data_IF_623992262938
#
_entry.id   IF_623992262938
#
_cell.length_a   1.000
_cell.length_b   1.000
_cell.length_c   1.000
_cell.angle_alpha   90.00
_cell.angle_beta   90.00
_cell.angle_gamma   90.00
#
_symmetry.space_group_name_H-M   'P 1'
#
loop_
_entity.id
_entity.type
_entity.pdbx_description
1 polymer ?
#
# COMPACT_ATOMS: atom_id res chain seq x y z
N UNK A 1 2.44 -5.43 35.04
CA UNK A 1 1.76 -4.47 33.59
C UNK A 1 2.64 -4.50 32.41
N UNK A 2 2.09 -3.97 31.42
CA UNK A 2 2.92 -4.77 30.05
C UNK A 2 2.57 -3.74 28.77
N UNK A 3 3.75 -3.62 27.62
CA UNK A 3 3.41 -2.42 27.28
C UNK A 3 3.54 -3.25 25.46
N UNK A 4 3.16 -3.22 24.67
CA UNK A 4 3.83 -3.42 22.83
C UNK A 4 3.95 -1.98 22.10
N UNK A 5 5.01 -2.31 21.65
CA UNK A 5 5.27 -1.23 20.87
C UNK A 5 5.32 -1.28 19.03
N UNK A 6 5.21 -0.10 18.18
CA UNK A 6 4.82 -0.63 17.08
C UNK A 6 3.66 -1.55 16.11
N UNK A 7 2.69 -1.40 17.36
CA UNK A 7 1.40 -1.91 17.05
C UNK A 7 0.95 -1.47 15.44
N UNK A 8 0.90 -2.32 14.79
CA UNK A 8 0.32 -1.90 13.02
C UNK A 8 -0.81 -2.72 12.54
N UNK A 9 -1.22 -4.12 13.27
CA UNK A 9 -2.06 -4.99 13.59
C UNK A 9 -3.05 -4.96 14.43
N UNK A 10 -3.87 -4.16 14.65
CA UNK A 10 -4.77 -4.20 15.37
C UNK A 10 -6.94 -3.50 14.59
N UNK A 11 -7.59 -4.40 15.48
CA UNK A 11 -9.01 -3.77 15.26
C UNK A 11 -9.92 -3.10 16.38
N UNK A 12 -10.28 -1.84 16.65
CA UNK A 12 -11.08 -1.10 17.79
C UNK A 12 -12.35 -1.54 17.24
N UNK A 13 -13.08 -2.28 18.55
CA UNK A 13 -14.90 -2.10 18.47
C UNK A 13 -15.45 -1.43 19.59
N UNK A 14 -15.95 -0.66 19.45
CA UNK A 14 -16.00 0.51 20.47
C UNK A 14 -17.33 0.61 20.88
N UNK A 15 -17.95 -0.63 20.28
CA UNK A 15 -19.69 -1.29 21.23
C UNK A 15 -19.39 -1.92 22.47
N UNK A 16 -18.02 -2.88 22.00
CA UNK A 16 -17.69 -3.80 23.16
C UNK A 16 -16.61 -2.92 23.86
N UNK A 17 -15.87 -2.00 23.84
CA UNK A 17 -15.10 -1.51 24.61
C UNK A 17 -13.69 -2.26 23.92
N UNK A 18 -13.48 -2.30 23.07
CA UNK A 18 -12.27 -3.77 22.74
C UNK A 18 -11.31 -3.45 21.68
N UNK A 19 -9.93 -3.64 22.31
CA UNK A 19 -8.98 -3.45 20.99
C UNK A 19 -8.49 -5.02 20.71
N UNK A 20 -8.27 -5.35 20.02
CA UNK A 20 -7.69 -6.60 19.42
C UNK A 20 -6.49 -6.35 18.74
N UNK A 21 -5.13 -7.04 18.97
CA UNK A 21 -4.10 -6.88 18.63
C UNK A 21 -3.57 -8.52 18.72
N UNK A 22 -3.26 -8.40 16.98
CA UNK A 22 -2.95 -9.75 16.51
C UNK A 22 -4.47 -10.60 16.87
N UNK A 23 -4.30 -11.59 17.34
CA UNK A 23 -4.86 -12.82 18.07
C UNK A 23 -6.05 -12.78 19.27
N UNK A 24 -5.20 -11.39 20.00
CA UNK A 24 -5.41 -11.17 21.27
C UNK A 24 -6.41 -10.39 21.84
N UNK A 25 -7.29 -10.39 22.42
CA UNK A 25 -8.35 -9.43 22.96
C UNK A 25 -8.52 -8.53 24.36
N UNK A 26 -8.34 -7.61 23.91
CA UNK A 26 -8.24 -6.52 25.16
C UNK A 26 -9.30 -5.58 25.36
N UNK A 27 -9.83 -5.50 26.65
CA UNK A 27 -10.56 -4.37 26.93
C UNK A 27 -10.22 -3.22 27.66
N UNK A 28 -11.00 -1.91 27.67
CA UNK A 28 -10.65 -0.60 28.28
C UNK A 28 -12.36 -0.28 28.49
N UNK A 29 -12.02 0.89 29.34
CA UNK A 29 -13.33 1.47 30.33
C UNK A 29 -12.54 3.18 29.58
N UNK A 30 -13.86 4.09 30.77
CA UNK A 30 -13.84 5.66 30.35
C UNK A 30 -12.11 6.22 30.82
N UNK A 31 -11.75 5.13 31.72
CA UNK A 31 -9.98 5.05 32.03
C UNK A 31 -9.55 5.72 30.78
N UNK A 32 -9.48 5.10 29.66
CA UNK A 32 -8.38 4.56 28.87
C UNK A 32 -7.79 6.53 28.23
N UNK A 33 -6.69 6.60 28.06
CA UNK A 33 -5.94 7.60 27.59
C UNK A 33 -5.46 7.51 25.87
N UNK A 34 -5.77 8.00 25.37
CA UNK A 34 -5.32 8.04 24.14
C UNK A 34 -4.48 9.41 23.62
N UNK A 35 -3.24 8.63 22.83
CA UNK A 35 -2.22 10.08 22.90
C UNK A 35 -1.80 10.12 21.88
N UNK A 36 -1.25 11.37 20.98
CA UNK A 36 -0.91 12.14 19.61
C UNK A 36 -0.27 12.94 19.86
N UNK A 37 1.19 12.50 19.82
CA UNK A 37 2.27 13.28 20.24
C UNK A 37 2.62 14.06 21.30
N UNK A 38 1.67 13.39 22.98
CA UNK A 38 1.48 13.82 23.85
C UNK A 38 0.29 14.96 23.71
N UNK A 39 -0.50 15.20 23.13
CA UNK A 39 -2.12 15.64 23.42
C UNK A 39 -3.23 14.85 22.99
N UNK A 40 -4.20 14.58 23.95
CA UNK A 40 -4.91 13.72 24.57
C UNK A 40 -6.09 13.78 23.23
N UNK A 41 -6.39 12.66 22.47
CA UNK A 41 -7.28 12.65 21.37
C UNK A 41 -8.00 11.68 21.34
N UNK A 42 -9.17 11.64 20.96
CA UNK A 42 -10.49 10.68 20.35
C UNK A 42 -9.81 9.09 19.92
N UNK A 43 -10.51 8.01 20.80
CA UNK A 43 -10.09 6.53 20.57
C UNK A 43 -10.85 6.58 18.25
N UNK A 44 -11.63 7.62 18.09
CA UNK A 44 -12.55 6.70 16.74
C UNK A 44 -11.57 7.51 15.83
N UNK A 45 -10.82 8.56 16.15
CA UNK A 45 -9.57 8.97 15.02
C UNK A 45 -8.59 7.95 14.96
N UNK A 46 -8.62 6.83 15.57
CA UNK A 46 -6.95 5.95 15.28
C UNK A 46 -8.01 4.99 14.00
N UNK A 47 -6.90 5.06 13.27
CA UNK A 47 -7.37 3.95 12.15
C UNK A 47 -6.22 2.63 11.38
N UNK A 48 -6.75 1.95 10.78
CA UNK A 48 -5.83 0.74 10.63
C UNK A 48 -4.79 0.99 10.37
N UNK A 49 -4.34 2.32 9.16
CA UNK A 49 -3.37 2.67 8.64
C UNK A 49 -2.03 3.41 10.19
N UNK A 50 -2.27 3.53 11.27
CA UNK A 50 -1.55 3.77 11.99
C UNK A 50 -0.91 3.00 12.85
N UNK A 51 0.17 3.38 13.71
CA UNK A 51 1.05 2.70 14.78
C UNK A 51 0.79 2.98 16.03
N UNK A 52 0.67 2.19 17.08
CA UNK A 52 0.59 2.68 17.98
C UNK A 52 1.36 2.33 19.35
N UNK A 53 1.76 2.59 19.64
CA UNK A 53 2.25 1.86 21.46
C UNK A 53 1.05 1.59 22.55
N UNK A 54 1.12 0.40 23.22
CA UNK A 54 -0.20 -0.16 23.91
C UNK A 54 0.49 -0.51 25.02
N UNK A 55 -0.18 0.05 26.01
CA UNK A 55 0.26 -0.36 27.80
C UNK A 55 -0.93 -0.29 28.66
N UNK A 56 -0.18 -1.63 29.45
CA UNK A 56 -1.93 -2.34 30.12
C UNK A 56 -1.64 -2.80 31.11
N UNK A 57 -2.58 -3.42 31.80
CA UNK A 57 -2.72 -4.54 32.65
C UNK A 57 -3.27 -5.59 32.93
N UNK A 58 -2.72 -6.91 32.88
CA UNK A 58 -3.51 -8.50 32.15
C UNK A 58 -4.68 -8.43 31.06
N UNK A 59 -5.30 -7.76 30.70
CA UNK A 59 -6.30 -7.84 29.42
C UNK A 59 -6.92 -6.22 29.30
N UNK A 60 -6.21 -5.47 30.46
CA UNK A 60 -6.90 -4.25 30.37
C UNK A 60 -6.20 -3.25 29.83
N UNK A 61 -6.39 -2.57 28.49
CA UNK A 61 -5.88 -1.38 27.97
C UNK A 61 -6.13 -0.36 29.00
N UNK A 62 -4.80 0.65 29.20
CA UNK A 62 -5.03 1.57 30.22
C UNK A 62 -4.57 2.96 29.63
N UNK A 63 -3.88 2.92 28.29
CA UNK A 63 -3.36 3.59 27.39
C UNK A 63 -2.79 3.16 26.28
N UNK A 64 -2.80 4.05 25.09
CA UNK A 64 -2.80 3.95 23.34
C UNK A 64 -1.91 5.12 23.17
N UNK A 65 -1.23 5.84 22.47
CA UNK A 65 -0.31 6.53 21.80
C UNK A 65 -0.25 5.84 20.79
N UNK A 66 -0.63 7.03 19.58
CA UNK A 66 -0.22 6.53 18.24
C UNK A 66 0.82 7.00 18.26
N UNK A 67 2.42 6.70 17.17
CA UNK A 67 3.66 6.52 17.16
C UNK A 67 3.70 7.17 16.07
N UNK A 68 2.75 6.53 14.87
CA UNK A 68 2.64 7.04 13.14
C UNK A 68 1.66 6.92 12.80
N UNK A 69 1.25 8.32 12.65
CA UNK A 69 -0.35 8.31 11.94
C UNK A 69 -1.01 8.15 10.45
N UNK A 70 -1.56 8.63 9.99
CA UNK A 70 -1.75 8.78 8.78
C UNK A 70 -2.02 10.10 8.30
N UNK A 71 -2.27 9.69 6.64
CA UNK A 71 -2.70 11.36 5.98
C UNK A 71 -3.65 10.90 4.96
N UNK A 72 -3.94 12.09 4.49
CA UNK A 72 -4.61 11.90 3.01
C UNK A 72 -3.98 12.17 1.88
N UNK A 73 -4.31 11.64 0.60
CA UNK A 73 -3.80 12.02 -0.56
C UNK A 73 -5.11 12.12 -1.48
N UNK A 74 -5.44 13.64 -1.96
CA UNK A 74 -6.43 13.83 -3.07
C UNK A 74 -6.13 14.24 -4.18
N UNK A 75 -6.55 13.02 -5.20
CA UNK A 75 -6.40 13.86 -6.33
C UNK A 75 -7.04 14.95 -7.04
N UNK A 76 -6.77 15.19 -8.02
CA UNK A 76 -7.00 16.54 -9.10
C UNK A 76 -6.73 16.06 -10.78
N UNK A 77 -7.72 17.04 -11.38
CA UNK A 77 -7.52 16.96 -12.43
C UNK A 77 -7.24 15.65 -13.32
N UNK A 78 -8.67 14.66 -12.93
CA UNK A 78 -8.41 13.10 -13.06
C UNK A 78 -8.27 12.68 -14.40
N UNK A 79 -9.40 13.69 -15.20
CA UNK A 79 -9.96 13.10 -16.47
C UNK A 79 -8.83 12.20 -17.06
N UNK A 80 -7.50 12.50 -17.95
CA UNK A 80 -6.67 12.18 -18.50
C UNK A 80 -6.27 10.29 -17.91
N UNK A 81 -6.45 10.43 -16.24
CA UNK A 81 -6.18 9.34 -15.80
C UNK A 81 -7.38 8.81 -15.68
N UNK A 82 -8.55 9.19 -15.54
CA UNK A 82 -9.42 7.91 -15.32
C UNK A 82 -9.47 6.81 -15.52
N UNK A 83 -9.83 5.96 -14.79
CA UNK A 83 -10.07 4.34 -15.38
C UNK A 83 -8.25 3.83 -15.53
N UNK A 84 -7.23 4.58 -15.08
CA UNK A 84 -5.83 4.41 -15.21
C UNK A 84 -5.56 4.13 -13.84
N UNK A 85 -4.60 4.10 -13.40
CA UNK A 85 -3.85 3.57 -11.90
C UNK A 85 -3.24 4.66 -11.22
N UNK A 86 -3.21 4.92 -9.60
CA UNK A 86 -1.99 5.00 -9.20
C UNK A 86 -1.40 3.87 -8.34
N UNK A 87 -0.38 3.89 -8.06
CA UNK A 87 0.42 3.39 -7.05
C UNK A 87 1.24 3.93 -6.21
N UNK A 88 0.87 3.80 -5.01
CA UNK A 88 1.60 4.46 -3.78
C UNK A 88 2.80 3.63 -2.99
N UNK A 89 3.86 4.02 -2.78
CA UNK A 89 5.02 2.95 -2.72
C UNK A 89 5.15 1.67 -3.07
N UNK A 90 4.64 1.69 -4.24
CA UNK A 90 4.77 0.30 -5.19
C UNK A 90 3.84 -1.22 -4.35
N UNK A 91 2.90 -0.32 -3.02
CA UNK A 91 2.35 -1.90 -2.16
C UNK A 91 0.81 -1.34 -2.61
N UNK A 92 0.37 0.08 -2.91
CA UNK A 92 -1.35 0.68 -2.87
C UNK A 92 -1.86 0.80 -3.90
N UNK A 93 -2.00 -0.13 -4.91
CA UNK A 93 -2.38 0.54 -6.19
C UNK A 93 -4.34 0.73 -6.06
N UNK A 94 -4.79 1.35 -6.45
CA UNK A 94 -5.58 1.96 -6.77
C UNK A 94 -6.17 2.34 -8.22
N UNK A 95 -7.70 2.13 -8.72
CA UNK A 95 -8.37 2.17 -9.81
C UNK A 95 -8.16 4.15 -9.80
N UNK A 96 -7.71 4.99 -10.47
CA UNK A 96 -7.91 6.58 -10.63
C UNK A 96 -9.58 6.75 -10.84
N UNK A 97 -10.27 7.20 -10.01
CA UNK A 97 -11.43 7.64 -10.00
C UNK A 97 -11.69 9.03 -10.27
N UNK A 98 -12.85 9.80 -10.07
CA UNK A 98 -13.03 11.47 -10.16
C UNK A 98 -13.21 11.42 -8.61
N UNK A 99 -12.93 12.71 -7.95
CA UNK A 99 -12.83 13.00 -6.52
C UNK A 99 -12.10 11.98 -5.74
N UNK A 100 -10.97 11.66 -5.96
CA UNK A 100 -10.49 9.86 -4.90
C UNK A 100 -9.71 11.01 -3.99
N UNK A 101 -10.25 9.81 -2.79
CA UNK A 101 -9.84 10.60 -1.53
C UNK A 101 -8.72 9.20 -0.91
N UNK A 102 -7.63 9.05 -0.38
CA UNK A 102 -6.89 7.77 -0.15
C UNK A 102 -5.95 7.94 1.38
N UNK A 103 -6.65 7.30 2.38
CA UNK A 103 -6.35 7.47 3.86
C UNK A 103 -4.82 6.65 3.30
N UNK A 104 -3.80 7.19 3.82
CA UNK A 104 -2.44 6.62 3.45
C UNK A 104 -1.42 6.93 4.96
N UNK A 105 -0.56 5.74 5.52
CA UNK A 105 0.07 6.19 6.50
C UNK A 105 1.43 7.38 6.20
N UNK A 106 1.60 8.02 7.29
CA UNK A 106 2.34 8.91 7.07
C UNK A 106 3.66 8.60 6.59
N UNK A 107 4.53 9.09 6.17
CA UNK A 107 5.74 8.89 5.12
C UNK A 107 6.23 9.76 3.69
N UNK A 108 7.33 9.54 3.01
CA UNK A 108 7.59 9.95 1.97
C UNK A 108 7.23 8.65 0.93
N UNK A 109 6.85 9.06 -0.10
CA UNK A 109 6.66 7.63 -1.18
C UNK A 109 7.00 8.21 -2.49
N UNK A 110 7.44 7.21 -3.65
CA UNK A 110 7.43 7.44 -4.64
C UNK A 110 6.22 7.04 -5.22
N UNK A 111 5.09 8.11 -5.82
CA UNK A 111 3.53 7.65 -6.55
C UNK A 111 3.90 8.15 -8.26
N UNK A 112 3.29 7.03 -8.38
CA UNK A 112 2.93 7.00 -9.87
C UNK A 112 1.55 6.84 -10.22
N UNK A 113 1.20 8.01 -11.06
CA UNK A 113 -0.06 7.27 -11.56
C UNK A 113 0.18 7.27 -13.23
N UNK A 114 -0.78 6.58 -14.24
CA UNK A 114 -0.64 6.09 -15.71
C UNK A 114 -1.71 6.03 -15.67
N UNK A 115 -2.11 6.20 -17.39
CA UNK A 115 -3.08 5.57 -18.07
C UNK A 115 -2.66 5.46 -19.31
N UNK A 116 -3.14 4.76 -20.30
CA UNK A 116 -3.01 4.89 -21.37
C UNK A 116 -2.16 5.54 -22.43
N UNK A 117 -0.43 5.22 -21.75
CA UNK A 117 0.78 5.81 -22.32
C UNK A 117 1.25 7.45 -21.45
N UNK A 118 0.23 7.72 -20.86
CA UNK A 118 0.33 9.22 -20.21
C UNK A 118 0.79 8.25 -18.58
N UNK A 119 1.82 9.49 -17.97
CA UNK A 119 2.19 8.77 -16.58
C UNK A 119 3.22 9.25 -16.23
N UNK A 120 3.50 9.56 -14.69
CA UNK A 120 4.85 10.00 -14.42
C UNK A 120 5.11 9.51 -12.81
N UNK A 121 6.56 9.71 -12.24
CA UNK A 121 6.16 9.39 -10.88
C UNK A 121 7.20 10.08 -10.46
N UNK A 122 6.40 10.59 -9.02
CA UNK A 122 6.83 11.69 -8.07
C UNK A 122 7.31 11.21 -7.08
N UNK A 123 7.77 11.99 -6.22
CA UNK A 123 8.08 12.06 -4.33
C UNK A 123 7.08 12.48 -3.83
N UNK A 124 6.29 11.94 -2.80
CA UNK A 124 5.74 12.56 -2.37
C UNK A 124 5.20 12.58 -1.12
N UNK A 125 5.41 13.24 -0.40
CA UNK A 125 5.75 13.23 1.06
C UNK A 125 3.92 13.29 1.93
N UNK A 126 3.04 12.45 2.53
CA UNK A 126 2.32 12.59 3.35
C UNK A 126 2.40 12.55 4.91
N UNK A 127 1.81 13.66 5.56
CA UNK A 127 2.05 13.99 6.98
C UNK A 127 0.41 13.94 7.71
N UNK A 128 0.77 13.40 8.59
CA UNK A 128 -0.12 13.20 9.87
C UNK A 128 -1.30 14.21 9.42
N UNK A 129 -2.25 13.59 9.74
CA UNK A 129 -3.75 14.17 9.68
C UNK A 129 -3.45 15.70 8.01
N UNK A 130 -2.82 15.73 7.64
CA UNK A 130 -2.96 16.18 6.20
C UNK A 130 -3.57 15.77 5.05
N UNK A 131 -3.51 16.71 4.25
CA UNK A 131 -4.42 16.44 3.18
C UNK A 131 -3.04 16.62 2.12
N UNK A 132 -2.79 15.96 1.43
CA UNK A 132 -1.36 16.08 0.26
C UNK A 132 -2.31 15.97 -1.00
N UNK A 133 -2.80 17.14 -1.61
CA UNK A 133 -3.04 17.20 -2.76
C UNK A 133 -2.29 16.93 -3.89
N UNK A 134 -2.67 16.24 -5.01
CA UNK A 134 -1.97 15.44 -6.14
C UNK A 134 -2.77 16.32 -6.87
N UNK A 135 -2.39 16.80 -8.33
CA UNK A 135 -2.48 17.44 -9.81
C UNK A 135 -2.13 16.26 -10.75
N UNK A 136 -3.10 15.95 -10.96
CA UNK A 136 -2.20 14.41 -12.26
C UNK A 136 -2.15 15.03 -13.45
N UNK A 137 -2.23 16.05 -13.51
CA UNK A 137 -1.96 16.85 -14.98
C UNK A 137 -0.37 17.21 -14.75
N UNK A 138 0.16 17.03 -13.81
CA UNK A 138 1.67 17.44 -13.46
C UNK A 138 2.31 16.02 -13.70
N UNK A 139 1.69 14.77 -13.79
CA UNK A 139 1.71 13.32 -14.40
C UNK A 139 1.77 12.74 -15.85
N UNK A 140 1.33 13.63 -16.44
CA UNK A 140 0.51 13.59 -17.77
C UNK A 140 2.27 13.31 -18.77
N UNK A 141 2.83 14.13 -18.72
CA UNK A 141 4.29 14.61 -19.30
C UNK A 141 3.78 14.49 -20.84
N UNK A 142 4.93 14.24 -21.74
CA UNK A 142 4.83 14.66 -23.48
C UNK A 142 3.70 13.46 -24.36
N UNK A 143 3.19 12.86 -23.69
CA UNK A 143 2.27 11.73 -24.71
C UNK A 143 2.38 10.87 -24.55
N UNK A 144 1.92 9.39 -25.43
CA UNK A 144 2.21 8.10 -24.91
C UNK A 144 3.69 7.71 -25.18
N UNK A 145 4.19 7.09 -24.24
CA UNK A 145 5.39 6.86 -23.47
C UNK A 145 5.41 5.10 -23.46
N UNK A 146 6.82 4.63 -23.24
CA UNK A 146 7.09 3.16 -23.04
C UNK A 146 7.93 3.72 -22.20
N UNK A 147 8.12 2.64 -20.90
CA UNK A 147 8.93 1.89 -20.13
C UNK A 147 10.11 0.87 -20.11
N UNK A 148 11.26 0.56 -20.28
CA UNK A 148 11.94 -0.22 -20.04
C UNK A 148 11.90 -0.46 -19.09
N UNK A 149 11.27 -2.10 -18.84
CA UNK A 149 10.95 -2.76 -17.32
C UNK A 149 11.75 -4.32 -17.00
N UNK A 150 13.54 -4.06 -16.62
CA UNK A 150 13.76 -5.29 -16.37
C UNK A 150 12.88 -6.01 -15.24
N UNK A 151 12.88 -7.44 -15.58
CA UNK A 151 12.54 -8.29 -14.54
C UNK A 151 13.37 -8.90 -14.32
N UNK A 152 13.87 -9.43 -12.93
CA UNK A 152 14.67 -10.47 -12.08
C UNK A 152 13.68 -11.40 -11.21
N UNK A 153 13.05 -12.92 -11.93
CA UNK A 153 12.65 -13.78 -11.60
C UNK A 153 13.14 -15.20 -10.51
N UNK A 154 12.48 -15.39 -9.57
CA UNK A 154 13.32 -16.10 -8.94
C UNK A 154 12.05 -17.39 -8.45
N UNK A 155 12.20 -18.67 -8.58
CA UNK A 155 13.71 -19.28 -8.48
C UNK A 155 13.93 -19.45 -10.37
N UNK A 156 14.75 -19.39 -10.91
CA UNK A 156 15.33 -19.95 -11.90
C UNK A 156 14.49 -21.07 -12.72
N UNK A 157 13.99 -20.63 -14.15
CA UNK A 157 13.12 -21.12 -14.68
C UNK A 157 11.81 -20.94 -14.56
N UNK A 158 11.25 -19.72 -13.69
CA UNK A 158 10.28 -18.77 -13.40
C UNK A 158 9.45 -18.44 -14.77
N UNK A 159 8.46 -18.41 -15.27
CA UNK A 159 7.98 -17.74 -16.42
C UNK A 159 6.96 -16.50 -16.22
N UNK A 160 7.05 -15.75 -17.09
CA UNK A 160 6.52 -14.11 -17.02
C UNK A 160 5.26 -14.25 -18.45
N UNK A 161 4.02 -14.15 -18.13
CA UNK A 161 3.54 -13.65 -18.71
C UNK A 161 2.97 -11.82 -18.24
N UNK A 162 2.64 -10.68 -19.56
CA UNK A 162 2.51 -9.92 -19.41
C UNK A 162 1.05 -9.39 -20.35
N UNK A 163 0.03 -8.74 -19.40
CA UNK A 163 -1.17 -9.29 -20.71
C UNK A 163 -1.63 -9.96 -20.97
N UNK A 164 -1.63 -11.58 -20.97
CA UNK A 164 -1.93 -12.65 -21.23
C UNK A 164 -0.45 -12.88 -22.64
N UNK A 165 0.37 -12.35 -22.62
CA UNK A 165 1.70 -12.77 -23.55
C UNK A 165 2.80 -13.01 -22.78
N UNK A 166 3.30 -14.28 -23.49
CA UNK A 166 4.56 -14.63 -22.49
C UNK A 166 5.48 -13.42 -23.05
N UNK A 167 6.35 -13.27 -21.85
CA UNK A 167 7.43 -12.39 -22.10
C UNK A 167 8.91 -13.02 -21.66
N UNK A 168 9.69 -12.27 -22.63
CA UNK A 168 11.38 -13.06 -22.43
C UNK A 168 11.89 -12.01 -21.66
N UNK A 169 12.27 -12.31 -20.44
CA UNK A 169 13.09 -11.55 -19.66
C UNK A 169 14.25 -11.21 -19.73
N UNK A 170 15.14 -12.48 -20.51
CA UNK A 170 16.05 -12.11 -20.80
C UNK A 170 17.02 -10.83 -21.25
N UNK A 171 16.19 -9.59 -21.69
CA UNK A 171 15.98 -8.18 -22.11
C UNK A 171 15.35 -7.56 -21.39
N UNK A 172 15.59 -6.48 -20.53
CA UNK A 172 14.14 -5.57 -20.57
C UNK A 172 12.97 -5.48 -21.42
N UNK A 173 11.75 -5.48 -20.89
CA UNK A 173 10.63 -5.54 -21.70
C UNK A 173 10.36 -4.27 -22.21
N UNK A 174 9.67 -3.63 -23.26
CA UNK A 174 9.22 -2.43 -23.80
C UNK A 174 7.80 -2.49 -23.38
N UNK A 175 7.10 -1.62 -22.06
CA UNK A 175 5.68 -1.67 -21.89
C UNK A 175 5.33 -0.36 -22.06
N UNK A 176 3.85 -0.15 -22.20
CA UNK A 176 3.33 1.27 -22.26
C UNK A 176 3.20 1.77 -21.05
N UNK A 177 3.09 2.54 -20.77
CA UNK A 177 2.75 3.34 -19.25
C UNK A 177 1.12 2.86 -19.29
N UNK A 178 0.81 3.06 -17.97
CA UNK A 178 -0.33 1.82 -17.77
C UNK A 178 0.03 0.93 -17.09
N UNK A 179 -1.26 0.36 -16.53
CA UNK A 179 -1.09 -0.86 -15.77
C UNK A 179 -1.62 -1.98 -16.47
N UNK A 180 -0.41 -2.95 -16.14
CA UNK A 180 0.08 -4.85 -16.60
C UNK A 180 -0.72 -5.30 -16.26
N UNK A 181 -1.34 -6.69 -16.29
CA UNK A 181 -1.15 -7.82 -15.62
C UNK A 181 -0.23 -8.75 -16.05
N UNK A 182 0.84 -8.63 -14.98
CA UNK A 182 1.50 -10.03 -14.51
C UNK A 182 1.08 -11.34 -14.00
N UNK A 183 1.55 -12.37 -15.11
CA UNK A 183 1.14 -13.59 -14.59
C UNK A 183 2.44 -14.82 -14.41
N UNK A 184 2.94 -15.35 -13.23
CA UNK A 184 4.47 -15.29 -13.12
C UNK A 184 3.62 -17.06 -12.32
N UNK A 185 4.61 -17.91 -13.19
CA UNK A 185 4.22 -19.24 -13.25
C UNK A 185 5.58 -20.00 -12.63
N UNK A 186 5.85 -20.67 -11.78
CA UNK A 186 7.18 -21.75 -11.33
C UNK A 186 6.40 -22.94 -11.06
N UNK A 187 7.14 -23.91 -11.29
CA UNK A 187 6.87 -25.55 -10.91
C UNK A 187 6.82 -25.71 -9.89
N UNK A 188 7.46 -25.28 -8.87
CA UNK A 188 7.73 -25.42 -7.50
C UNK A 188 6.29 -24.79 -6.67
N UNK A 189 5.93 -23.05 -7.35
CA UNK A 189 5.26 -22.29 -6.20
C UNK A 189 3.94 -22.01 -7.29
N UNK A 190 3.59 -22.63 -8.38
CA UNK A 190 2.19 -22.08 -9.12
C UNK A 190 2.13 -21.15 -9.52
N UNK A 191 1.22 -20.64 -9.86
CA UNK A 191 0.86 -18.83 -10.59
C UNK A 191 0.51 -17.97 -9.66
N UNK A 192 1.11 -17.08 -9.61
CA UNK A 192 1.13 -15.92 -8.96
C UNK A 192 0.56 -14.92 -9.95
N UNK A 193 -0.69 -13.76 -10.30
CA UNK A 193 -0.77 -12.89 -10.60
C UNK A 193 -1.04 -11.31 -9.57
N UNK A 194 -0.04 -10.42 -10.46
CA UNK A 194 0.35 -9.31 -10.13
C UNK A 194 -0.47 -8.55 -11.06
N UNK A 195 -0.59 -7.20 -10.23
CA UNK A 195 -0.43 -5.87 -11.32
C UNK A 195 0.99 -4.62 -11.09
N UNK A 196 0.92 -4.14 -12.18
CA UNK A 196 2.07 -3.53 -11.95
C UNK A 196 1.70 -2.27 -13.08
N UNK A 197 2.46 -0.86 -12.67
CA UNK A 197 1.71 -0.17 -13.50
C UNK A 197 3.60 0.47 -13.24
N UNK A 198 3.41 0.99 -14.87
CA UNK A 198 4.58 1.49 -15.25
C UNK A 198 3.86 3.06 -15.39
N UNK A 199 5.06 3.72 -15.06
CA UNK A 199 5.27 4.98 -15.58
C UNK A 199 6.45 5.97 -15.15
N UNK A 200 7.58 5.71 -15.59
CA UNK A 200 8.81 5.86 -15.23
C UNK A 200 9.82 4.91 -16.29
N UNK A 201 10.74 5.81 -17.47
CA UNK A 201 11.58 5.50 -18.70
C UNK A 201 12.12 4.15 -18.47
N UNK A 202 12.87 4.06 -16.86
CA UNK A 202 13.11 2.34 -16.79
C UNK A 202 12.77 2.34 -15.25
N UNK A 203 12.53 0.63 -15.12
CA UNK A 203 12.42 0.37 -13.65
C UNK A 203 12.97 -0.97 -13.62
N UNK A 204 12.99 -1.79 -12.83
CA UNK A 204 13.59 -3.20 -11.84
C UNK A 204 12.83 -3.55 -11.19
N UNK A 205 12.19 -4.70 -11.32
CA UNK A 205 11.20 -5.21 -11.25
C UNK A 205 11.57 -6.79 -10.51
N UNK A 206 12.00 -7.39 -9.08
CA UNK A 206 12.50 -8.49 -8.76
C UNK A 206 11.13 -9.10 -8.13
N UNK A 207 10.71 -10.01 -8.72
CA UNK A 207 9.61 -11.31 -7.78
C UNK A 207 10.06 -12.46 -7.95
N UNK A 208 10.09 -12.38 -6.42
CA UNK A 208 10.42 -14.12 -5.68
C UNK A 208 9.28 -14.50 -5.47
N UNK A 209 8.96 -16.04 -5.88
CA UNK A 209 7.51 -16.71 -6.06
C UNK A 209 7.86 -17.68 -4.79
N UNK A 210 8.75 -18.06 -4.02
CA UNK A 210 8.69 -18.40 -2.57
C UNK A 210 8.42 -17.17 -1.43
N UNK A 211 8.66 -16.67 -1.78
CA UNK A 211 8.39 -14.82 -0.41
C UNK A 211 6.67 -15.00 -0.73
N UNK A 212 6.83 -14.37 -2.18
CA UNK A 212 5.37 -13.84 -2.56
C UNK A 212 3.91 -15.64 -2.20
N UNK A 213 4.61 -16.62 -1.97
CA UNK A 213 3.14 -17.58 -1.92
C UNK A 213 3.37 -17.74 -0.01
N UNK A 214 4.39 -17.35 0.52
CA UNK A 214 3.83 -17.27 1.83
C UNK A 214 2.98 -16.23 2.90
N UNK A 215 3.07 -14.66 1.52
CA UNK A 215 2.56 -13.85 1.96
C UNK A 215 0.64 -13.87 1.61
N UNK A 216 0.43 -14.51 0.56
CA UNK A 216 -0.67 -15.69 -0.07
C UNK A 216 -1.35 -15.90 0.83
N UNK A 217 -0.44 -17.30 1.72
CA UNK A 217 -0.89 -18.30 2.45
C UNK A 217 -1.27 -17.62 3.78
N UNK A 218 -0.30 -16.49 4.47
CA UNK A 218 -0.59 -15.75 5.63
C UNK A 218 -2.12 -15.13 5.22
N UNK A 219 -2.66 -14.58 4.28
CA UNK A 219 -3.65 -13.79 4.15
C UNK A 219 -4.88 -14.77 4.01
N UNK A 220 -4.74 -15.67 3.60
CA UNK A 220 -6.16 -17.06 3.41
C UNK A 220 -5.94 -17.61 5.09
N UNK A 221 -5.22 -17.72 5.15
CA UNK A 221 -5.14 -18.23 7.21
C UNK A 221 -5.79 -17.29 8.19
N UNK A 222 -6.10 -15.75 7.62
CA UNK A 222 -6.86 -14.90 8.07
C UNK A 222 -8.09 -14.49 7.86
N UNK A 223 -8.48 -14.68 6.89
CA UNK A 223 -9.75 -14.88 6.98
C UNK A 223 -10.90 -15.96 7.40
#
# INVERSE_FOLDING_TARGET
>A
MWEQDNVGKFSIDEEKNMIVIGKTKYYYDDSLLVFLDGEQISLDTITGNDKLRVAGMDKKIISVNVTSGHGFIVLTHTDLFEGGSISIGGKHIYKIEKDMNVEIPEGTYQVTAANDGYGDTKEVTVKRNETTVLNLDEYKGEGPKMGKVKFILQPEGTQLSIDGKAADVSQPVELKYGTHKLTVTSEKYGTLTRKLVVGSAESEITINMGTEAKKDKEAEEKK
#
